data_IF_102184085624
#
_entry.id   IF_102184085624
#
_cell.length_a   1.000
_cell.length_b   1.000
_cell.length_c   1.000
_cell.angle_alpha   90.00
_cell.angle_beta   90.00
_cell.angle_gamma   90.00
#
_symmetry.space_group_name_H-M   'P 1'
#
loop_
_entity.id
_entity.type
_entity.pdbx_description
1 polymer ?
#
# COMPACT_ATOMS: atom_id res chain seq x y z
N UNK A 1 -12.31 -9.60 -74.72
CA UNK A 1 -11.70 -8.49 -73.42
C UNK A 1 -12.53 -8.46 -72.56
N UNK A 2 -12.45 -9.34 -71.11
CA UNK A 2 -11.12 -9.66 -70.29
C UNK A 2 -12.53 -8.37 -69.26
N UNK A 3 -12.66 -8.86 -67.67
CA UNK A 3 -12.22 -9.99 -67.43
C UNK A 3 -13.32 -9.54 -66.00
N UNK A 4 -13.50 -10.43 -65.28
CA UNK A 4 -13.36 -11.09 -63.68
C UNK A 4 -13.10 -9.97 -62.79
N UNK A 5 -13.76 -10.16 -61.94
CA UNK A 5 -14.11 -10.42 -60.95
C UNK A 5 -14.37 -10.27 -59.17
N UNK A 6 -15.26 -10.94 -58.74
CA UNK A 6 -16.03 -10.43 -57.75
C UNK A 6 -14.64 -10.98 -56.31
N UNK A 7 -14.18 -9.83 -55.37
CA UNK A 7 -12.95 -10.40 -54.43
C UNK A 7 -13.47 -9.68 -53.13
N UNK A 8 -13.92 -10.25 -52.38
CA UNK A 8 -14.75 -9.96 -50.93
C UNK A 8 -13.20 -10.17 -50.07
N UNK A 9 -12.74 -9.48 -49.95
CA UNK A 9 -11.34 -9.57 -48.85
C UNK A 9 -12.41 -10.02 -47.17
N UNK A 10 -11.44 -11.31 -46.88
CA UNK A 10 -11.76 -11.85 -45.22
C UNK A 10 -10.25 -11.14 -44.87
N UNK A 11 -10.64 -9.71 -43.83
CA UNK A 11 -9.33 -9.59 -42.81
C UNK A 11 -9.90 -10.96 -41.62
N UNK A 12 -8.73 -12.08 -41.51
CA UNK A 12 -8.78 -12.83 -41.10
C UNK A 12 -8.44 -12.66 -39.27
N UNK A 13 -8.94 -13.59 -38.38
CA UNK A 13 -9.00 -13.56 -37.57
C UNK A 13 -7.37 -14.17 -37.04
N UNK A 14 -6.66 -13.45 -36.24
CA UNK A 14 -4.87 -14.52 -36.13
C UNK A 14 -5.09 -14.91 -34.30
N UNK A 15 -5.23 -15.75 -34.29
CA UNK A 15 -4.93 -16.67 -33.03
C UNK A 15 -3.32 -16.11 -32.67
N UNK A 16 -2.85 -15.22 -31.99
CA UNK A 16 -1.31 -15.45 -31.37
C UNK A 16 -1.24 -15.79 -30.23
N UNK A 17 -0.89 -17.16 -30.41
CA UNK A 17 -0.41 -17.92 -29.13
C UNK A 17 -0.02 -17.21 -27.79
N UNK A 18 -0.41 -17.81 -26.84
CA UNK A 18 0.42 -17.57 -25.32
C UNK A 18 2.38 -17.71 -25.63
N UNK A 19 2.80 -16.86 -25.61
CA UNK A 19 3.55 -16.83 -24.85
C UNK A 19 3.73 -16.38 -23.82
N UNK A 20 3.85 -16.84 -22.49
CA UNK A 20 3.75 -16.63 -21.04
C UNK A 20 5.13 -16.00 -21.00
N UNK A 21 4.92 -14.76 -20.78
CA UNK A 21 5.35 -13.54 -20.36
C UNK A 21 6.50 -14.29 -18.62
N UNK A 22 7.38 -14.66 -18.69
CA UNK A 22 8.19 -14.96 -17.59
C UNK A 22 8.76 -13.42 -16.67
N UNK A 23 7.30 -12.95 -16.32
CA UNK A 23 7.56 -11.93 -15.59
C UNK A 23 8.74 -11.99 -14.46
N UNK A 24 9.88 -11.50 -14.72
CA UNK A 24 10.54 -11.09 -13.62
C UNK A 24 9.87 -10.40 -12.50
N UNK A 25 9.94 -11.53 -11.40
CA UNK A 25 8.39 -10.29 -10.43
C UNK A 25 9.76 -9.02 -9.98
N UNK A 26 9.69 -8.35 -10.49
CA UNK A 26 9.98 -6.84 -10.02
C UNK A 26 9.01 -6.57 -9.16
N UNK A 27 8.70 -6.85 -8.00
CA UNK A 27 7.58 -6.70 -6.85
C UNK A 27 7.95 -4.84 -7.07
N UNK A 28 7.03 -4.37 -7.80
CA UNK A 28 6.02 -3.20 -7.87
C UNK A 28 5.48 -3.24 -6.73
N UNK A 29 5.85 -2.28 -5.79
CA UNK A 29 5.02 -2.21 -4.37
C UNK A 29 4.22 -1.21 -4.72
N UNK A 30 2.94 -2.16 -4.99
CA UNK A 30 1.42 -1.28 -5.28
C UNK A 30 0.55 -1.53 -4.20
N UNK A 31 -0.58 -0.58 -4.18
CA UNK A 31 -1.24 -0.40 -3.22
C UNK A 31 -2.66 -1.56 -3.55
N UNK A 32 -2.88 -2.25 -2.75
CA UNK A 32 -3.93 -3.44 -2.67
C UNK A 32 -5.08 -2.73 -2.88
N UNK A 33 -6.25 -3.57 -3.98
CA UNK A 33 -7.42 -2.94 -3.92
C UNK A 33 -8.66 -3.48 -3.67
N UNK A 34 -8.16 -4.01 -1.91
CA UNK A 34 -9.37 -5.56 -1.60
C UNK A 34 -10.42 -4.89 -1.14
N UNK A 35 -10.64 -3.80 -1.13
CA UNK A 35 -12.05 -2.87 -0.86
C UNK A 35 -12.55 -1.34 -1.78
N UNK A 36 -13.63 -1.22 -2.06
CA UNK A 36 -13.80 0.11 -2.46
C UNK A 36 -12.67 1.48 -1.80
N UNK A 37 -12.83 1.28 -0.72
CA UNK A 37 -11.47 2.26 -0.19
C UNK A 37 -10.34 2.17 -0.26
N UNK A 38 -9.73 2.39 -1.65
CA UNK A 38 -8.70 2.36 -2.27
C UNK A 38 -7.22 2.69 -1.02
N UNK A 39 -7.57 4.42 -1.09
CA UNK A 39 -6.20 4.52 -0.01
C UNK A 39 -6.66 5.99 0.54
N UNK A 40 -6.21 6.08 1.70
CA UNK A 40 -6.15 7.00 2.77
C UNK A 40 -5.19 8.47 1.68
N UNK A 41 -5.57 9.21 1.34
CA UNK A 41 -4.58 10.40 1.13
C UNK A 41 -5.04 11.94 1.99
N UNK A 42 -4.09 12.43 2.86
CA UNK A 42 -3.88 13.50 3.39
C UNK A 42 -2.75 14.17 3.53
N UNK A 43 -3.25 15.62 3.27
CA UNK A 43 -2.37 16.90 2.57
C UNK A 43 -2.10 17.85 4.65
N UNK A 44 -0.86 18.08 4.69
CA UNK A 44 -0.62 18.64 5.60
C UNK A 44 0.21 19.55 5.38
N UNK A 45 0.38 20.92 6.24
CA UNK A 45 0.50 22.28 6.41
C UNK A 45 0.97 22.69 7.24
N UNK A 46 2.04 23.26 7.79
CA UNK A 46 2.87 23.32 8.76
C UNK A 46 2.96 25.03 9.36
N UNK A 47 1.87 25.48 10.10
CA UNK A 47 1.45 26.81 10.36
C UNK A 47 2.22 27.27 11.66
N UNK A 48 3.42 27.10 11.77
CA UNK A 48 4.54 27.51 12.08
C UNK A 48 5.15 28.38 11.82
N UNK A 49 5.02 30.36 12.07
CA UNK A 49 5.97 30.71 11.14
C UNK A 49 7.95 30.87 12.00
N UNK A 50 7.84 30.22 12.59
CA UNK A 50 9.42 29.86 13.01
C UNK A 50 10.10 29.84 11.89
N UNK A 51 11.72 29.64 11.98
CA UNK A 51 12.35 28.85 10.59
C UNK A 51 12.49 27.50 10.96
N UNK A 52 12.18 26.67 12.11
CA UNK A 52 11.70 25.86 11.81
C UNK A 52 10.41 24.72 11.24
N UNK A 53 9.11 25.88 10.93
CA UNK A 53 7.67 25.94 10.32
C UNK A 53 8.09 25.54 8.69
N UNK A 54 7.13 25.85 7.84
CA UNK A 54 7.07 26.72 6.30
C UNK A 54 7.07 25.13 5.79
N UNK A 55 7.36 23.69 6.19
CA UNK A 55 7.10 22.55 5.59
C UNK A 55 5.51 22.25 5.04
N UNK A 56 5.81 21.53 4.26
CA UNK A 56 4.45 21.00 3.57
C UNK A 56 4.59 19.10 3.70
N UNK A 57 3.17 18.41 3.51
CA UNK A 57 3.88 16.77 3.35
C UNK A 57 2.47 16.65 2.75
N UNK A 58 2.55 15.48 2.13
CA UNK A 58 1.81 14.29 1.71
C UNK A 58 1.46 13.39 2.13
N UNK A 59 0.90 12.42 2.04
CA UNK A 59 0.72 11.31 3.01
C UNK A 59 -0.42 10.45 2.48
N UNK A 60 0.14 9.49 2.16
CA UNK A 60 -0.61 8.43 1.33
C UNK A 60 -0.75 6.77 2.37
N UNK A 61 -1.68 6.51 2.51
CA UNK A 61 -2.16 5.56 3.42
C UNK A 61 -2.84 4.32 2.64
N UNK A 62 -2.34 2.86 2.98
CA UNK A 62 -3.04 1.90 2.67
C UNK A 62 -2.59 0.27 2.86
N UNK A 63 -3.03 -0.88 2.22
CA UNK A 63 -2.43 -1.83 2.42
C UNK A 63 -1.47 -1.96 1.06
N UNK A 64 -0.09 -2.62 1.37
CA UNK A 64 1.24 -2.83 0.50
C UNK A 64 1.70 -4.04 0.79
N UNK A 65 1.77 -5.12 -0.59
CA UNK A 65 2.75 -6.17 -0.21
C UNK A 65 4.35 -5.43 0.21
N UNK A 66 4.70 -6.10 1.53
CA UNK A 66 5.93 -6.16 1.49
C UNK A 66 6.84 -7.84 1.77
N UNK A 67 7.68 -7.99 0.90
CA UNK A 67 8.09 -9.48 1.02
C UNK A 67 7.36 -10.83 1.06
N UNK A 68 6.23 -10.60 0.51
CA UNK A 68 5.14 -11.35 0.34
C UNK A 68 4.69 -11.61 1.71
N UNK A 69 4.38 -10.10 2.41
CA UNK A 69 3.48 -10.48 3.64
C UNK A 69 3.04 -9.08 3.34
N UNK A 70 1.36 -9.07 3.93
CA UNK A 70 0.71 -7.43 4.13
C UNK A 70 0.89 -7.08 4.78
N UNK A 71 0.72 -5.45 5.14
CA UNK A 71 1.42 -4.29 5.62
C UNK A 71 0.25 -3.07 5.13
N UNK A 72 0.30 -2.81 6.44
CA UNK A 72 -0.40 -0.85 6.58
C UNK A 72 0.59 -0.47 6.52
N UNK A 73 0.92 0.81 5.87
CA UNK A 73 2.09 1.53 5.27
C UNK A 73 0.83 2.72 5.03
N UNK A 74 2.29 3.80 5.42
CA UNK A 74 2.14 5.05 5.14
C UNK A 74 3.04 5.64 4.06
N UNK A 75 3.22 6.29 2.84
CA UNK A 75 4.38 6.65 2.13
C UNK A 75 4.07 8.48 2.52
N UNK A 76 4.85 9.26 2.59
CA UNK A 76 5.04 10.47 2.95
C UNK A 76 6.16 11.27 2.26
N UNK A 77 6.00 12.58 1.81
CA UNK A 77 6.82 13.27 0.90
C UNK A 77 6.36 14.79 1.74
N UNK A 78 7.58 14.81 2.29
CA UNK A 78 7.84 15.97 3.53
C UNK A 78 8.51 17.39 2.52
N UNK A 79 7.91 18.64 2.23
CA UNK A 79 8.70 19.14 1.14
C UNK A 79 8.82 20.76 2.11
N UNK A 80 10.60 21.21 1.98
CA UNK A 80 10.56 22.45 2.67
C UNK A 80 11.20 23.55 1.64
N UNK A 81 10.36 24.32 1.31
CA UNK A 81 11.05 25.39 0.08
C UNK A 81 11.16 25.20 -1.10
N UNK A 82 12.16 25.33 -2.12
CA UNK A 82 11.65 24.89 -3.28
C UNK A 82 13.05 23.10 -3.81
N UNK A 83 13.58 22.84 -2.75
CA UNK A 83 14.43 22.21 -3.12
C UNK A 83 14.61 21.37 -2.30
N UNK A 84 14.18 21.31 -0.82
CA UNK A 84 14.52 19.82 0.30
C UNK A 84 13.17 19.19 -0.27
N UNK A 85 13.31 18.11 -0.13
CA UNK A 85 12.36 16.87 -0.22
C UNK A 85 13.16 15.71 0.20
N UNK A 86 12.28 15.23 1.98
CA UNK A 86 12.43 14.21 2.50
C UNK A 86 10.92 12.60 2.44
N UNK A 87 11.59 11.80 1.68
CA UNK A 87 10.95 10.61 1.98
C UNK A 87 10.71 9.48 2.83
N UNK A 88 10.16 9.02 3.73
CA UNK A 88 9.17 7.73 4.20
C UNK A 88 8.65 6.81 3.82
N UNK A 89 8.88 5.63 3.58
CA UNK A 89 7.71 4.89 4.07
C UNK A 89 7.73 3.94 5.52
N UNK A 90 6.60 4.44 5.94
CA UNK A 90 5.98 3.33 7.44
C UNK A 90 5.39 2.21 7.20
N UNK A 91 6.11 1.24 7.66
CA UNK A 91 5.31 -0.04 7.49
C UNK A 91 4.84 -0.84 8.85
N UNK A 92 3.09 -0.74 8.97
CA UNK A 92 3.06 -1.42 10.25
C UNK A 92 2.78 -2.76 10.37
N UNK A 93 2.68 -3.89 11.39
CA UNK A 93 1.78 -4.74 11.68
C UNK A 93 0.53 -4.48 12.44
N UNK A 94 -0.14 -4.47 11.24
CA UNK A 94 -1.59 -4.37 11.60
C UNK A 94 -2.33 -5.23 12.29
N UNK A 95 -2.93 -5.31 13.14
CA UNK A 95 -3.94 -6.13 14.08
C UNK A 95 -5.09 -6.61 13.93
N UNK A 96 -5.74 -5.73 12.68
CA UNK A 96 -6.88 -5.62 12.74
C UNK A 96 -7.76 -4.49 14.06
N UNK A 97 -9.06 -5.08 13.47
CA UNK A 97 -10.32 -3.68 13.89
C UNK A 97 -9.60 -4.37 15.40
N UNK A 98 -9.46 -3.22 16.46
CA UNK A 98 -9.71 -3.44 17.88
C UNK A 98 -10.94 -3.80 18.07
N UNK A 99 -11.44 -4.97 18.31
CA UNK A 99 -12.59 -5.45 19.09
C UNK A 99 -12.20 -5.15 20.78
N UNK A 100 -13.39 -3.99 21.10
CA UNK A 100 -12.89 -3.38 22.57
C UNK A 100 -13.09 -4.81 23.51
N UNK A 101 -13.81 -5.64 23.42
CA UNK A 101 -14.51 -6.77 23.89
C UNK A 101 -13.37 -7.93 23.94
N UNK A 102 -12.80 -8.62 23.17
CA UNK A 102 -11.42 -9.20 23.07
C UNK A 102 -10.38 -8.52 23.56
N UNK A 103 -9.75 -7.07 23.63
CA UNK A 103 -8.94 -6.59 23.90
C UNK A 103 -8.85 -6.46 25.77
N UNK A 104 -9.90 -6.46 26.09
CA UNK A 104 -10.00 -6.63 27.60
C UNK A 104 -9.79 -8.52 28.05
N UNK A 105 -10.35 -8.82 27.81
CA UNK A 105 -9.70 -10.21 27.59
C UNK A 105 -8.39 -10.87 27.65
N UNK A 106 -8.01 -10.07 26.52
CA UNK A 106 -6.70 -10.60 26.61
C UNK A 106 -5.32 -9.58 27.06
N UNK A 107 -5.64 -8.11 27.38
CA UNK A 107 -4.92 -7.83 28.98
C UNK A 107 -4.91 -8.36 30.16
N UNK A 108 -6.18 -8.90 30.57
CA UNK A 108 -6.42 -9.85 31.60
C UNK A 108 -5.49 -11.05 31.11
N UNK A 109 -5.24 -11.48 30.41
CA UNK A 109 -4.54 -12.59 30.37
C UNK A 109 -2.91 -12.39 30.55
N UNK A 110 -2.34 -11.16 29.79
CA UNK A 110 -1.37 -10.48 29.86
C UNK A 110 -0.88 -10.43 31.69
N UNK A 111 -2.04 -9.75 31.81
CA UNK A 111 -1.84 -9.11 33.54
C UNK A 111 -1.45 -10.31 34.67
N UNK A 112 -2.43 -11.39 34.47
CA UNK A 112 -2.45 -12.64 35.20
C UNK A 112 -1.05 -13.26 35.07
N UNK A 113 -0.23 -13.48 34.09
CA UNK A 113 0.63 -13.96 33.71
C UNK A 113 1.79 -13.05 34.23
N UNK A 114 1.92 -12.23 34.60
CA UNK A 114 2.64 -11.17 35.08
C UNK A 114 3.32 -11.16 36.33
N UNK A 115 1.71 -11.56 37.26
CA UNK A 115 1.49 -11.46 38.75
C UNK A 115 2.11 -13.27 38.90
N UNK A 116 2.15 -14.34 37.93
CA UNK A 116 2.40 -15.49 38.38
C UNK A 116 3.93 -15.46 38.19
N UNK A 117 4.89 -14.81 37.59
CA UNK A 117 6.21 -14.77 37.30
C UNK A 117 6.99 -13.64 38.61
N UNK A 118 6.01 -13.21 39.57
CA UNK A 118 6.04 -12.43 40.37
C UNK A 118 6.47 -13.30 41.85
N UNK A 119 5.95 -14.55 41.98
CA UNK A 119 5.88 -15.48 42.73
C UNK A 119 7.01 -16.52 42.70
N UNK A 120 8.33 -16.52 42.46
CA UNK A 120 9.89 -17.26 42.46
C UNK A 120 10.22 -16.23 43.70
N UNK A 121 10.21 -16.32 44.74
CA UNK A 121 11.99 -16.18 45.68
C UNK A 121 11.64 -17.19 46.84
#
# INVERSE_FOLDING_TARGET
>A
MEAEGAEGDKTTQREGGGMASTATTTTTSGWLGENSARHVQSWVVNVDETAAGGWTAEQVWGFEMVDQKRYYTRRVVVRKGEDKVERARLVYDYKGEVDMEAEKAEDGKRAATAEELEVEY
#
